data_IF_018676700945
#
_entry.id   IF_018676700945
#
_cell.length_a   1.000
_cell.length_b   1.000
_cell.length_c   1.000
_cell.angle_alpha   90.00
_cell.angle_beta   90.00
_cell.angle_gamma   90.00
#
_symmetry.space_group_name_H-M   'P 1'
#
loop_
_entity.id
_entity.type
_entity.pdbx_description
1 polymer ?
#
# COMPACT_ATOMS: atom_id res chain seq x y z
N UNK A 1 18.23 -0.36 11.14
CA UNK A 1 17.74 -0.94 9.89
C UNK A 1 16.58 -0.08 9.26
N UNK A 2 15.90 1.40 10.06
CA UNK A 2 15.13 2.11 9.32
C UNK A 2 15.59 3.42 8.65
N UNK A 3 17.21 3.59 7.94
CA UNK A 3 17.61 4.34 7.68
C UNK A 3 17.92 4.14 5.75
N UNK A 4 17.93 2.46 5.84
CA UNK A 4 17.75 1.70 4.40
C UNK A 4 17.17 2.23 3.70
N UNK A 5 15.71 1.86 4.48
CA UNK A 5 14.51 2.73 3.30
C UNK A 5 14.07 4.05 2.85
N UNK A 6 14.25 5.09 3.70
CA UNK A 6 14.48 5.85 3.90
C UNK A 6 15.36 6.83 2.41
N UNK A 7 16.79 6.17 2.83
CA UNK A 7 17.56 6.53 1.48
C UNK A 7 17.34 6.36 -0.18
N UNK A 8 16.65 4.77 -0.06
CA UNK A 8 15.78 4.29 -1.13
C UNK A 8 14.90 5.48 -1.74
N UNK A 9 14.25 5.93 -1.20
CA UNK A 9 13.13 6.79 -1.42
C UNK A 9 13.98 8.10 -1.70
N UNK A 10 14.42 8.69 -0.97
CA UNK A 10 15.33 9.81 -1.23
C UNK A 10 15.70 9.67 -2.74
N UNK A 11 16.67 8.40 -2.81
CA UNK A 11 17.65 8.39 -4.31
C UNK A 11 16.41 8.03 -5.37
N UNK A 12 15.43 7.58 -5.48
CA UNK A 12 14.22 7.67 -6.38
C UNK A 12 13.82 8.86 -6.51
N UNK A 13 13.56 9.83 -5.74
CA UNK A 13 13.06 11.06 -5.56
C UNK A 13 13.93 12.36 -6.59
N UNK A 14 15.08 11.97 -5.43
CA UNK A 14 16.00 13.17 -6.04
C UNK A 14 17.28 12.67 -7.33
N UNK A 15 16.93 11.51 -7.46
CA UNK A 15 18.13 11.38 -8.54
C UNK A 15 17.77 10.40 -9.67
N UNK A 16 17.12 9.69 -9.33
CA UNK A 16 16.21 8.83 -10.46
C UNK A 16 15.44 9.51 -11.16
N UNK A 17 13.86 9.69 -10.57
CA UNK A 17 13.01 11.12 -11.11
C UNK A 17 13.37 12.19 -12.25
N UNK A 18 14.15 12.84 -11.50
CA UNK A 18 14.90 14.23 -12.19
C UNK A 18 15.83 13.19 -13.36
N UNK A 19 16.57 12.50 -13.31
CA UNK A 19 17.42 12.35 -14.61
C UNK A 19 16.02 11.68 -15.51
N UNK A 20 15.03 10.91 -15.47
CA UNK A 20 13.98 10.33 -16.39
C UNK A 20 13.17 11.47 -16.56
N UNK A 21 13.19 12.30 -15.92
CA UNK A 21 12.50 13.42 -16.59
C UNK A 21 13.43 14.21 -17.64
N UNK A 22 14.92 14.21 -17.49
CA UNK A 22 15.55 14.93 -18.72
C UNK A 22 15.55 14.08 -19.69
N UNK A 23 15.10 12.93 -19.64
CA UNK A 23 15.83 11.78 -20.76
C UNK A 23 14.26 12.19 -22.25
N UNK A 24 15.02 12.26 -23.08
CA UNK A 24 14.21 12.11 -24.43
C UNK A 24 13.66 10.75 -24.69
N UNK A 25 12.61 10.60 -24.52
CA UNK A 25 11.97 9.25 -24.64
C UNK A 25 11.46 8.53 -26.06
N UNK A 26 11.84 7.53 -26.58
CA UNK A 26 12.17 7.51 -27.88
C UNK A 26 10.70 6.16 -28.14
N UNK A 27 10.04 5.74 -26.97
CA UNK A 27 9.08 4.48 -27.15
C UNK A 27 7.86 5.10 -25.74
N UNK A 28 6.68 4.33 -25.75
CA UNK A 28 5.82 4.27 -25.30
C UNK A 28 6.01 3.75 -23.92
N UNK A 29 7.17 3.57 -23.06
CA UNK A 29 7.79 3.06 -22.29
C UNK A 29 7.97 4.99 -21.19
N UNK A 30 7.76 5.97 -21.94
CA UNK A 30 7.91 7.03 -21.13
C UNK A 30 6.47 7.42 -20.82
N UNK A 31 4.75 6.55 -21.16
CA UNK A 31 3.91 6.27 -20.44
C UNK A 31 3.85 5.29 -18.94
N UNK A 32 4.39 4.47 -19.11
CA UNK A 32 4.84 3.46 -17.74
C UNK A 32 5.62 4.00 -16.98
N UNK A 33 6.88 5.31 -16.89
CA UNK A 33 7.43 5.87 -16.28
C UNK A 33 6.82 6.93 -15.35
N UNK A 34 5.89 7.48 -16.30
CA UNK A 34 4.92 8.88 -15.89
C UNK A 34 3.74 8.17 -15.06
N UNK A 35 3.51 6.95 -15.07
CA UNK A 35 2.45 6.02 -14.16
C UNK A 35 3.09 5.74 -12.86
N UNK A 36 4.21 5.09 -13.21
CA UNK A 36 4.94 4.60 -12.03
C UNK A 36 5.24 5.82 -11.28
N UNK A 37 5.64 7.54 -11.97
CA UNK A 37 6.02 8.51 -10.87
C UNK A 37 4.30 8.82 -10.12
N UNK A 38 3.15 8.90 -11.09
CA UNK A 38 2.40 9.40 -10.32
C UNK A 38 1.98 8.29 -8.93
N UNK A 39 2.48 7.02 -9.22
CA UNK A 39 2.36 5.93 -8.05
C UNK A 39 2.93 6.26 -6.95
N UNK A 40 4.31 6.63 -7.21
CA UNK A 40 5.28 6.75 -6.17
C UNK A 40 4.84 8.43 -5.47
N UNK A 41 4.45 9.39 -6.13
CA UNK A 41 3.91 10.11 -5.60
C UNK A 41 2.29 10.20 -4.29
N UNK A 42 1.51 9.47 -5.07
CA UNK A 42 0.19 9.10 -4.34
C UNK A 42 0.74 8.18 -3.24
N UNK A 43 1.72 7.57 -3.19
CA UNK A 43 2.57 6.79 -1.87
C UNK A 43 3.00 7.56 -0.98
N UNK A 44 3.88 8.85 -1.44
CA UNK A 44 4.34 9.11 -0.66
C UNK A 44 3.72 10.40 -0.59
N UNK A 45 2.59 10.90 -1.00
CA UNK A 45 1.27 11.59 0.04
C UNK A 45 1.07 10.95 0.69
N UNK A 46 0.53 9.44 1.01
CA UNK A 46 -0.22 8.47 2.17
C UNK A 46 -1.74 8.33 1.40
N UNK A 47 -1.93 9.29 0.14
CA UNK A 47 -3.22 8.77 -0.47
C UNK A 47 -3.20 7.19 -0.88
N UNK A 48 -2.54 6.50 -0.99
CA UNK A 48 -2.79 4.98 -1.17
C UNK A 48 -3.37 4.67 -0.10
N UNK A 49 -3.76 5.55 0.84
CA UNK A 49 -4.55 4.51 2.24
C UNK A 49 -6.05 4.88 1.98
N UNK A 50 -6.34 6.01 1.33
CA UNK A 50 -7.75 5.87 0.70
C UNK A 50 -8.38 5.28 -0.15
N UNK A 51 -9.60 5.13 -0.32
CA UNK A 51 -10.09 4.10 -1.06
C UNK A 51 -10.13 4.61 -2.71
N UNK A 52 -10.22 5.89 -2.92
CA UNK A 52 -10.07 6.52 -4.32
C UNK A 52 -8.76 6.22 -4.96
N UNK A 53 -7.86 6.42 -4.29
CA UNK A 53 -6.55 6.35 -4.07
C UNK A 53 -5.77 5.21 -4.12
N UNK A 54 -6.52 4.22 -3.48
CA UNK A 54 -6.08 2.49 -3.84
C UNK A 54 -6.85 2.38 -5.23
N UNK A 55 -8.40 2.89 -5.67
CA UNK A 55 -8.77 2.56 -6.68
C UNK A 55 -8.01 2.95 -7.96
N UNK A 56 -7.83 4.20 -8.20
CA UNK A 56 -6.69 4.86 -8.95
C UNK A 56 -5.35 4.05 -9.13
N UNK A 57 -5.07 3.60 -8.21
CA UNK A 57 -3.67 2.69 -8.59
C UNK A 57 -3.40 1.13 -9.34
N UNK A 58 -4.75 0.84 -8.70
CA UNK A 58 -5.52 -0.23 -8.88
C UNK A 58 -5.71 -0.16 -10.84
N UNK A 59 -6.37 0.92 -11.19
CA UNK A 59 -6.49 1.03 -12.83
C UNK A 59 -5.54 1.82 -13.33
N UNK A 60 -4.23 2.06 -12.91
CA UNK A 60 -2.87 2.78 -13.35
C UNK A 60 -2.17 1.39 -13.87
N UNK A 61 -2.05 0.62 -12.49
CA UNK A 61 -1.48 -0.41 -12.77
C UNK A 61 -2.06 -1.63 -13.45
N UNK A 62 -3.61 -1.39 -13.44
CA UNK A 62 -4.36 -2.16 -15.46
C UNK A 62 -4.16 -2.15 -16.35
N UNK A 63 -3.15 -0.79 -16.89
CA UNK A 63 -2.89 -0.47 -18.18
C UNK A 63 -1.15 -0.19 -18.57
N UNK A 64 -0.76 -0.49 -17.68
CA UNK A 64 0.81 -0.51 -17.77
C UNK A 64 1.23 -1.45 -18.08
N UNK A 65 2.77 -1.17 -18.52
CA UNK A 65 3.60 -2.63 -19.19
C UNK A 65 3.17 -2.60 -20.43
N UNK A 66 2.95 -4.61 -20.05
CA UNK A 66 2.62 -5.48 -20.54
C UNK A 66 0.63 -4.98 -21.36
N UNK A 67 0.04 -4.53 -20.22
CA UNK A 67 -1.12 -4.42 -20.50
C UNK A 67 -1.70 -3.35 -21.57
N UNK A 68 -0.35 -2.19 -21.81
CA UNK A 68 -0.55 -1.47 -22.50
C UNK A 68 -0.04 -1.63 -24.28
N UNK A 69 0.47 -2.67 -24.33
CA UNK A 69 0.53 -3.60 -25.62
C UNK A 69 -1.09 -3.84 -26.49
N UNK A 70 -0.71 -3.43 -27.50
CA UNK A 70 -2.33 -3.65 -28.59
C UNK A 70 -2.14 -4.88 -28.76
N UNK A 71 -1.67 -5.89 -28.08
CA UNK A 71 -1.72 -7.48 -28.19
C UNK A 71 -2.67 -7.84 -26.64
N UNK A 72 -2.53 -6.73 -25.47
CA UNK A 72 -3.74 -7.02 -24.47
C UNK A 72 -4.53 -7.06 -24.85
N UNK A 73 -5.56 -8.50 -24.16
CA UNK A 73 -7.07 -8.13 -24.56
C UNK A 73 -7.12 -7.79 -23.03
N UNK A 74 -6.53 -6.90 -22.10
CA UNK A 74 -7.40 -5.89 -21.04
C UNK A 74 -7.94 -4.82 -21.89
N UNK A 75 -9.06 -4.45 -21.40
CA UNK A 75 -10.03 -3.44 -21.45
C UNK A 75 -9.30 -2.15 -21.96
N UNK A 76 -9.12 -1.43 -22.82
CA UNK A 76 -8.25 0.57 -22.83
C UNK A 76 -9.29 0.99 -21.78
N UNK A 77 -8.54 1.49 -20.88
CA UNK A 77 -9.30 3.07 -19.96
C UNK A 77 -8.90 4.23 -20.43
N UNK A 78 -10.30 5.36 -20.33
CA UNK A 78 -9.65 6.50 -20.92
C UNK A 78 -8.88 7.11 -20.18
N UNK A 79 -7.51 7.23 -20.78
CA UNK A 79 -6.05 7.94 -20.32
C UNK A 79 -6.10 9.24 -20.08
N UNK A 80 -7.14 10.23 -20.40
CA UNK A 80 -7.29 11.41 -20.41
C UNK A 80 -8.04 11.62 -18.52
N UNK A 81 -8.92 11.06 -18.49
CA UNK A 81 -9.57 10.70 -17.31
C UNK A 81 -8.65 10.22 -16.40
N UNK A 82 -8.03 9.55 -16.13
CA UNK A 82 -6.55 8.91 -15.91
C UNK A 82 -6.04 9.77 -14.75
N UNK A 83 -5.56 10.59 -15.75
CA UNK A 83 -4.83 11.92 -15.76
C UNK A 83 -5.12 13.00 -14.84
N UNK A 84 -6.33 13.08 -15.20
CA UNK A 84 -7.74 14.04 -14.60
C UNK A 84 -7.45 13.33 -13.22
N UNK A 85 -7.46 12.46 -12.88
CA UNK A 85 -7.87 11.86 -11.25
C UNK A 85 -6.49 11.96 -11.11
N UNK A 86 -5.46 11.35 -11.51
CA UNK A 86 -4.05 12.03 -10.42
C UNK A 86 -3.79 13.30 -10.42
N UNK A 87 -4.44 14.42 -11.14
CA UNK A 87 -3.78 15.82 -10.64
C UNK A 87 -4.72 15.88 -9.94
N UNK A 88 -6.12 15.83 -10.00
CA UNK A 88 -6.95 16.10 -8.75
C UNK A 88 -6.76 15.06 -7.34
N UNK A 89 -6.09 13.79 -7.51
CA UNK A 89 -5.76 13.23 -5.98
C UNK A 89 -4.17 13.90 -5.39
N UNK A 90 -3.54 14.22 -6.22
CA UNK A 90 -2.15 14.73 -5.96
C UNK A 90 -2.24 16.36 -5.68
N UNK A 91 -3.65 16.80 -5.91
CA UNK A 91 -3.31 18.38 -5.61
C UNK A 91 -4.06 18.43 -3.79
N UNK A 92 -4.46 16.73 -3.77
CA UNK A 92 -5.12 16.99 -2.35
C UNK A 92 -3.42 16.94 -1.24
N UNK A 93 -3.98 17.56 0.24
CA UNK A 93 -2.85 17.38 1.17
C UNK A 93 -2.30 16.05 1.52
N UNK A 94 -1.20 16.07 2.09
CA UNK A 94 -1.07 14.23 2.72
C UNK A 94 -1.62 13.89 3.84
N UNK A 95 -1.25 12.62 3.56
CA UNK A 95 -2.56 12.09 4.36
C UNK A 95 -1.35 11.79 5.59
N UNK A 96 -0.36 11.66 5.30
CA UNK A 96 0.49 11.96 5.96
C UNK A 96 0.89 13.38 7.25
N UNK A 97 1.03 12.75 8.65
CA UNK A 97 0.78 14.07 9.61
C UNK A 97 2.64 13.42 10.30
N UNK A 98 3.08 14.88 10.94
CA UNK A 98 4.05 14.34 11.83
C UNK A 98 3.47 14.84 13.16
N UNK A 99 3.34 13.59 14.50
CA UNK A 99 3.40 13.96 15.39
C UNK A 99 4.51 13.19 15.95
N UNK A 100 4.85 13.97 17.33
CA UNK A 100 5.69 13.60 18.32
C UNK A 100 7.01 12.88 17.27
N UNK A 101 7.64 13.41 16.45
CA UNK A 101 8.53 12.74 15.29
C UNK A 101 8.37 11.47 14.41
N UNK A 102 6.82 11.33 15.21
CA UNK A 102 6.73 9.73 13.85
C UNK A 102 5.71 10.27 13.30
N UNK A 103 5.47 9.46 11.96
CA UNK A 103 4.75 9.53 10.91
C UNK A 103 3.27 9.30 11.56
N UNK A 104 2.13 9.90 11.09
CA UNK A 104 0.74 9.34 11.91
C UNK A 104 0.13 9.66 10.69
N UNK A 105 -1.05 8.08 10.48
CA UNK A 105 -1.68 8.40 9.11
C UNK A 105 -2.80 8.77 9.51
N UNK A 106 -3.66 10.13 8.96
CA UNK A 106 -4.85 10.45 9.16
C UNK A 106 -6.48 9.80 8.89
N UNK A 107 -6.41 9.01 7.90
CA UNK A 107 -7.24 8.22 7.11
C UNK A 107 -7.59 7.21 8.32
N UNK A 108 -6.42 6.10 8.77
CA UNK A 108 -6.78 5.50 9.44
C UNK A 108 -6.10 5.65 11.01
N UNK A 109 -6.20 6.85 11.37
CA UNK A 109 -6.18 7.56 12.70
C UNK A 109 -5.05 6.97 13.85
N UNK A 110 -4.11 6.18 12.87
CA UNK A 110 -3.12 5.80 13.75
C UNK A 110 -1.34 6.03 13.28
N UNK A 111 -0.45 5.91 13.95
CA UNK A 111 1.21 5.80 13.73
C UNK A 111 1.40 4.62 12.77
N UNK A 112 2.16 5.42 12.12
CA UNK A 112 2.94 4.25 10.64
C UNK A 112 3.85 3.35 11.27
N UNK A 113 3.61 2.13 11.40
CA UNK A 113 4.70 0.97 11.69
C UNK A 113 4.10 0.46 13.19
N UNK A 114 2.73 1.54 13.15
CA UNK A 114 1.96 0.42 15.02
C UNK A 114 1.34 -1.15 14.63
N UNK A 115 1.61 -2.20 15.00
CA UNK A 115 1.14 -3.49 14.60
C UNK A 115 -0.27 -3.01 14.23
N UNK A 116 -0.91 -3.71 13.29
CA UNK A 116 -2.04 -3.75 12.85
C UNK A 116 -2.60 -5.04 14.02
N UNK A 117 -3.72 -4.96 14.79
CA UNK A 117 -4.62 -6.10 15.27
C UNK A 117 -4.70 -7.33 14.44
N UNK A 118 -3.90 -8.34 14.13
CA UNK A 118 -4.31 -9.37 13.43
C UNK A 118 -5.42 -10.18 13.92
N UNK A 119 -6.87 -10.20 13.36
CA UNK A 119 -7.44 -11.24 14.17
C UNK A 119 -7.12 -12.43 14.15
N UNK A 120 -7.35 -12.94 15.37
CA UNK A 120 -7.01 -14.35 15.28
C UNK A 120 -8.30 -15.76 15.35
N UNK A 121 -7.87 -16.80 14.45
CA UNK A 121 -8.91 -17.30 15.27
C UNK A 121 -8.74 -18.78 15.63
N UNK A 122 -9.18 -19.48 16.72
CA UNK A 122 -9.18 -20.50 17.62
C UNK A 122 -10.26 -21.84 16.47
N UNK A 123 -8.86 -22.99 15.85
CA UNK A 123 -9.77 -23.88 15.26
C UNK A 123 -9.95 -25.49 16.39
N UNK A 124 -10.93 -25.89 16.24
CA UNK A 124 -10.89 -27.28 16.93
C UNK A 124 -9.68 -27.98 16.28
N UNK A 125 -9.37 -28.89 17.08
CA UNK A 125 -8.01 -29.49 16.89
C UNK A 125 -8.66 -31.33 15.69
N UNK A 126 -10.02 -31.42 15.97
CA UNK A 126 -10.30 -32.66 15.48
C UNK A 126 -11.24 -32.53 14.15
N UNK A 127 -11.80 -30.75 13.93
CA UNK A 127 -13.11 -30.18 12.83
C UNK A 127 -12.65 -29.56 11.98
N UNK A 128 -11.17 -28.69 12.53
CA UNK A 128 -11.02 -27.55 11.69
C UNK A 128 -12.06 -26.15 11.81
N UNK A 129 -12.71 -26.56 12.19
CA UNK A 129 -14.21 -25.62 12.56
C UNK A 129 -13.61 -24.82 13.69
N UNK A 130 -13.94 -23.10 13.13
CA UNK A 130 -14.00 -21.98 13.54
C UNK A 130 -14.82 -22.37 15.26
N UNK A 131 -14.11 -22.18 16.39
CA UNK A 131 -14.56 -21.89 17.64
C UNK A 131 -14.74 -20.59 17.95
N UNK A 132 -14.01 -19.99 18.17
CA UNK A 132 -13.74 -18.60 18.30
C UNK A 132 -12.77 -17.44 17.81
N UNK A 133 -13.75 -16.22 17.34
CA UNK A 133 -12.53 -15.51 16.91
C UNK A 133 -12.08 -14.10 17.60
N UNK A 134 -10.99 -13.64 17.69
CA UNK A 134 -10.19 -12.45 18.43
C UNK A 134 -9.67 -11.58 17.27
N UNK A 135 -9.58 -10.29 18.31
CA UNK A 135 -9.22 -9.14 17.25
C UNK A 135 -7.91 -9.34 17.70
N UNK A 136 -7.03 -9.58 18.69
CA UNK A 136 -5.69 -9.99 18.53
C UNK A 136 -5.14 -11.32 19.22
N UNK A 137 -3.66 -11.64 19.17
CA UNK A 137 -3.06 -12.74 19.73
C UNK A 137 -3.45 -12.50 21.54
N UNK A 138 -3.22 -10.87 22.05
CA UNK A 138 -2.92 -11.15 22.83
C UNK A 138 -4.57 -11.28 24.10
N UNK A 139 -5.48 -11.14 22.97
CA UNK A 139 -7.11 -11.50 23.88
C UNK A 139 -6.99 -12.88 23.37
N UNK A 140 -6.86 -13.58 22.73
CA UNK A 140 -6.48 -15.04 22.43
C UNK A 140 -5.66 -15.81 23.59
N UNK A 141 -4.57 -15.28 23.73
CA UNK A 141 -3.79 -15.76 25.01
C UNK A 141 -4.60 -15.73 26.09
N UNK A 142 -5.30 -14.41 26.45
CA UNK A 142 -6.18 -14.10 27.92
C UNK A 142 -7.16 -15.15 27.74
N UNK A 143 -7.66 -15.61 26.87
CA UNK A 143 -8.77 -16.57 27.16
C UNK A 143 -8.29 -18.22 27.06
N UNK A 144 -7.33 -18.14 26.86
CA UNK A 144 -6.61 -19.69 26.80
C UNK A 144 -6.38 -20.26 27.94
N UNK A 145 -5.63 -18.54 29.18
CA UNK A 145 -4.95 -18.74 29.86
C UNK A 145 -3.27 -18.79 29.69
N UNK A 146 -2.97 -18.66 28.76
CA UNK A 146 -1.96 -18.89 27.84
C UNK A 146 -1.12 -17.66 28.02
N UNK A 147 0.26 -17.76 27.49
CA UNK A 147 1.50 -16.49 27.15
C UNK A 147 0.99 -16.34 25.49
N UNK A 148 0.69 -15.41 24.74
CA UNK A 148 1.12 -14.85 23.22
C UNK A 148 1.75 -15.84 22.72
N UNK A 149 3.52 -15.96 23.29
CA UNK A 149 4.00 -17.03 22.54
C UNK A 149 3.63 -18.18 22.22
N UNK A 150 3.11 -18.90 23.17
CA UNK A 150 2.21 -20.40 23.21
C UNK A 150 1.14 -20.44 22.37
N UNK A 151 -0.15 -19.47 22.89
CA UNK A 151 -0.79 -19.22 22.08
C UNK A 151 -0.21 -19.39 20.07
N UNK A 152 0.72 -18.55 19.87
CA UNK A 152 0.75 -18.21 18.57
C UNK A 152 0.84 -19.62 17.59
N UNK A 153 1.43 -20.46 18.59
CA UNK A 153 1.47 -22.26 17.62
C UNK A 153 -0.16 -22.50 17.28
N UNK A 154 -1.23 -23.11 17.87
CA UNK A 154 -2.50 -22.96 17.98
C UNK A 154 -3.32 -21.43 17.21
N UNK A 155 -2.95 -20.51 16.75
CA UNK A 155 -3.55 -19.88 16.39
C UNK A 155 -3.28 -19.43 14.84
N UNK A 156 -4.53 -19.28 14.28
CA UNK A 156 -4.73 -18.77 12.62
C UNK A 156 -4.92 -17.26 12.59
N UNK A 157 -3.77 -16.29 11.55
CA UNK A 157 -4.44 -15.01 11.72
C UNK A 157 -4.81 -14.92 10.11
N UNK A 158 -5.64 -14.09 10.55
CA UNK A 158 -6.87 -13.81 9.41
C UNK A 158 -6.27 -12.10 8.72
#
# INVERSE_FOLDING_TARGET
MHASKQASRSYIEFVLIPFFDSLTWQSKKFLDYDDWKAIFYLYKKGLNYLQEGEALIKRILSQMNNNRLSTSKVPKVDRDLIQVDIAKLLSEPSNYEIKDGRIFLKSLNRFKGSPTSKMVQLLDATSEDIMHTFTSIAESAKFLGELPQTTKKYSFFI
#
